data_IF_175717750230
#
_entry.id   IF_175717750230
#
_cell.length_a   1.000
_cell.length_b   1.000
_cell.length_c   1.000
_cell.angle_alpha   90.00
_cell.angle_beta   90.00
_cell.angle_gamma   90.00
#
_symmetry.space_group_name_H-M   'P 1'
#
loop_
_entity.id
_entity.type
_entity.pdbx_description
1 polymer ?
#
# COMPACT_ATOMS: atom_id res chain seq x y z
N UNK A 1 -2.60 -16.60 5.11
CA UNK A 1 -1.08 -16.58 5.07
C UNK A 1 -0.23 -16.58 4.12
N UNK A 2 1.09 -15.31 4.35
CA UNK A 2 1.91 -14.75 3.61
C UNK A 2 2.89 -16.21 2.85
N UNK A 3 2.82 -17.36 2.82
CA UNK A 3 3.51 -18.34 2.34
C UNK A 3 2.21 -18.77 0.99
N UNK A 4 1.45 -18.49 1.27
CA UNK A 4 0.28 -19.17 0.40
C UNK A 4 -1.04 -18.08 -0.21
N UNK A 5 -1.07 -17.31 0.65
CA UNK A 5 -1.36 -15.70 -0.43
C UNK A 5 -0.85 -15.44 -1.39
N UNK A 6 -1.26 -15.14 -2.64
CA UNK A 6 -0.71 -14.44 -3.45
C UNK A 6 -0.67 -12.78 -3.44
N UNK A 7 0.04 -12.02 -3.89
CA UNK A 7 0.01 -10.64 -3.98
C UNK A 7 -1.05 -10.33 -4.60
N UNK A 8 -1.74 -10.80 -5.50
CA UNK A 8 -3.08 -10.03 -6.05
C UNK A 8 -4.03 -10.30 -4.45
N UNK A 9 -4.27 -11.55 -3.56
CA UNK A 9 -5.29 -10.90 -2.19
C UNK A 9 -4.89 -10.60 -1.59
N UNK A 10 -3.25 -10.62 -1.21
CA UNK A 10 -3.22 -9.45 -0.50
C UNK A 10 -3.66 -8.38 -0.83
N UNK A 11 -3.39 -7.73 -2.14
CA UNK A 11 -3.47 -6.29 -3.02
C UNK A 11 -5.41 -6.16 -2.46
N UNK A 12 -6.11 -7.06 -3.16
CA UNK A 12 -7.52 -6.82 -3.08
C UNK A 12 -8.17 -6.88 -1.37
N UNK A 13 -7.25 -7.52 -0.68
CA UNK A 13 -7.84 -7.38 0.62
C UNK A 13 -7.43 -5.77 1.26
N UNK A 14 -6.34 -5.08 0.83
CA UNK A 14 -6.46 -3.75 1.16
C UNK A 14 -7.39 -2.90 0.37
N UNK A 15 -7.71 -3.10 -0.92
CA UNK A 15 -8.44 -2.13 -1.58
C UNK A 15 -9.50 -2.72 -1.38
N UNK A 16 -10.15 -3.17 -0.89
CA UNK A 16 -11.75 -3.94 -0.26
C UNK A 16 -11.50 -3.41 1.02
N UNK A 17 -10.99 -3.28 1.64
CA UNK A 17 -11.02 -2.65 3.29
C UNK A 17 -11.67 -1.87 2.91
N UNK A 18 -12.86 -1.13 3.98
CA UNK A 18 -13.90 -0.21 4.04
C UNK A 18 -13.25 0.80 5.05
N UNK A 19 -13.71 2.15 4.32
CA UNK A 19 -12.89 3.44 5.10
C UNK A 19 -14.01 3.44 6.20
N UNK A 20 -13.44 3.70 8.04
CA UNK A 20 -14.54 3.82 9.22
C UNK A 20 -15.16 5.10 8.65
N UNK A 21 -16.72 5.22 8.92
CA UNK A 21 -17.44 6.32 9.01
C UNK A 21 -16.62 7.79 10.02
N UNK A 22 -16.38 6.54 11.02
CA UNK A 22 -15.54 7.70 11.89
C UNK A 22 -13.82 8.41 11.72
N UNK A 23 -13.92 8.14 10.74
CA UNK A 23 -12.26 8.33 10.40
C UNK A 23 -12.15 9.68 10.28
N UNK A 24 -10.85 10.20 10.29
CA UNK A 24 -10.96 11.30 10.59
C UNK A 24 -10.43 12.39 8.71
N UNK A 25 -10.82 13.84 8.24
CA UNK A 25 -11.27 13.60 6.77
C UNK A 25 -9.45 13.68 6.30
N UNK A 26 -8.23 13.52 7.32
CA UNK A 26 -6.84 13.27 6.47
C UNK A 26 -6.86 11.95 5.90
N UNK A 27 -7.23 10.86 7.87
CA UNK A 27 -6.98 9.14 7.58
C UNK A 27 -7.64 8.84 6.21
N UNK A 28 -8.84 9.71 6.07
CA UNK A 28 -10.10 9.49 4.93
C UNK A 28 -9.24 9.98 3.85
N UNK A 29 -8.39 11.17 2.80
CA UNK A 29 -7.66 11.34 2.09
C UNK A 29 -6.14 10.69 1.83
N UNK A 30 -5.67 10.11 2.67
CA UNK A 30 -4.93 9.70 2.72
C UNK A 30 -4.70 8.02 2.34
N UNK A 31 -6.21 7.24 3.16
CA UNK A 31 -6.07 5.95 2.92
C UNK A 31 -6.95 5.84 1.50
N UNK A 32 -7.91 6.49 0.82
CA UNK A 32 -8.51 6.68 -0.06
C UNK A 32 -7.29 7.25 -1.29
N UNK A 33 -6.63 7.56 -1.39
CA UNK A 33 -5.39 8.16 -2.15
C UNK A 33 -4.67 6.76 -2.25
N UNK A 34 -3.91 6.24 -1.30
CA UNK A 34 -3.30 4.88 -1.31
C UNK A 34 -3.93 3.76 -1.84
N UNK A 35 -4.77 3.61 -1.76
CA UNK A 35 -6.20 2.70 -2.53
C UNK A 35 -5.82 2.65 -3.80
N UNK A 36 -6.11 4.21 -4.68
CA UNK A 36 -6.13 4.68 -5.31
C UNK A 36 -4.98 4.03 -6.44
N UNK A 37 -3.94 4.02 -5.70
CA UNK A 37 -2.36 4.23 -6.17
C UNK A 37 -2.20 2.86 -6.24
N UNK A 38 -1.93 1.76 -4.88
CA UNK A 38 -1.93 0.73 -5.47
C UNK A 38 -2.92 -0.16 -6.37
N UNK A 39 -4.29 0.01 -6.60
CA UNK A 39 -5.21 -0.47 -7.44
C UNK A 39 -4.12 0.01 -9.18
N UNK A 40 -3.91 1.23 -9.08
CA UNK A 40 -2.84 1.50 -10.76
C UNK A 40 -1.62 0.68 -10.83
N UNK A 41 -1.16 0.54 -9.55
CA UNK A 41 0.20 -0.37 -9.26
C UNK A 41 -0.19 -2.06 -9.67
N UNK A 42 -0.78 -2.22 -9.23
CA UNK A 42 -1.17 -3.92 -9.08
C UNK A 42 -1.55 -4.19 -10.43
N UNK A 43 -2.72 -3.88 -11.12
CA UNK A 43 -2.83 -3.88 -12.29
C UNK A 43 -2.01 -3.02 -13.44
N UNK A 44 -0.75 -2.34 -13.08
CA UNK A 44 -0.02 -1.79 -14.11
C UNK A 44 0.66 -3.36 -14.73
N UNK A 45 0.76 -3.23 -16.72
CA UNK A 45 1.60 -4.66 -17.09
C UNK A 45 2.45 -4.66 -16.53
N UNK A 46 3.52 -4.16 -15.87
CA UNK A 46 4.94 -4.34 -15.63
C UNK A 46 4.49 -4.83 -14.41
N UNK A 47 3.52 -5.53 -13.40
CA UNK A 47 3.33 -6.25 -12.14
C UNK A 47 2.70 -7.73 -12.83
N UNK A 48 2.32 -7.81 -14.11
CA UNK A 48 1.78 -9.44 -14.19
C UNK A 48 2.64 -10.33 -13.84
N UNK A 49 4.07 -10.65 -14.17
CA UNK A 49 4.81 -11.15 -13.77
C UNK A 49 4.87 -11.54 -12.15
N UNK A 50 4.79 -11.20 -11.34
CA UNK A 50 4.68 -11.05 -10.20
C UNK A 50 3.54 -10.79 -9.14
N UNK A 51 2.23 -10.78 -9.29
CA UNK A 51 1.10 -10.14 -8.88
C UNK A 51 0.88 -11.32 -8.34
N UNK A 52 0.04 -12.72 -8.92
CA UNK A 52 -0.13 -13.89 -8.39
C UNK A 52 1.18 -15.05 -8.22
N UNK A 53 2.28 -14.50 -7.88
CA UNK A 53 3.05 -15.16 -6.82
C UNK A 53 2.55 -14.67 -5.23
N UNK A 54 2.68 -16.12 -4.28
CA UNK A 54 2.96 -15.91 -3.08
C UNK A 54 3.65 -14.82 -2.98
N UNK A 55 2.86 -14.13 -1.80
CA UNK A 55 3.78 -12.68 -1.18
C UNK A 55 5.60 -12.85 -0.53
N UNK A 56 5.38 -14.28 0.02
CA UNK A 56 7.24 -14.63 0.34
C UNK A 56 7.90 -14.99 -0.37
N UNK A 57 7.62 -15.65 -1.56
CA UNK A 57 8.17 -16.06 -3.18
C UNK A 57 9.24 -14.67 -3.77
N UNK A 58 10.27 -14.37 -4.06
CA UNK A 58 11.09 -13.74 -4.98
C UNK A 58 10.75 -13.08 -5.93
N UNK A 59 10.22 -11.85 -6.21
CA UNK A 59 9.42 -10.99 -6.88
C UNK A 59 10.27 -12.02 -8.42
N UNK A 60 9.91 -12.34 -9.30
CA UNK A 60 9.94 -12.81 -10.95
C UNK A 60 10.97 -12.01 -11.58
N UNK A 61 9.96 -11.00 -11.39
CA UNK A 61 10.71 -9.56 -12.32
C UNK A 61 10.71 -8.38 -11.34
N UNK A 62 11.99 -7.55 -10.97
CA UNK A 62 11.92 -6.49 -10.52
C UNK A 62 12.07 -5.23 -10.93
N UNK A 63 10.87 -5.09 -11.14
CA UNK A 63 10.16 -3.74 -12.30
C UNK A 63 10.12 -2.56 -10.87
N UNK A 64 10.61 -1.40 -11.65
CA UNK A 64 10.18 0.14 -10.80
C UNK A 64 8.63 -0.03 -9.80
N UNK A 65 8.08 -0.48 -11.04
CA UNK A 65 6.08 -0.95 -10.22
C UNK A 65 6.45 -2.24 -9.84
N UNK A 66 6.71 -2.78 -9.76
CA UNK A 66 7.28 -4.05 -8.19
C UNK A 66 7.58 -3.27 -6.95
N UNK A 67 8.72 -2.20 -7.29
CA UNK A 67 9.01 -2.09 -6.00
C UNK A 67 8.04 -0.87 -5.25
N UNK A 68 7.17 -0.38 -6.07
CA UNK A 68 6.30 0.95 -5.85
C UNK A 68 5.66 0.20 -5.38
N UNK A 69 4.25 -1.07 -5.54
CA UNK A 69 3.57 -1.79 -5.55
C UNK A 69 3.72 -2.06 -3.66
N UNK A 70 5.21 -2.51 -3.66
CA UNK A 70 5.14 -3.08 -2.58
C UNK A 70 5.56 -2.36 -1.60
N UNK A 71 6.57 -0.87 -1.65
CA UNK A 71 6.15 0.24 -0.52
C UNK A 71 4.75 0.77 -0.46
N UNK A 72 4.00 0.91 -1.57
CA UNK A 72 2.34 1.58 -1.08
C UNK A 72 1.93 0.21 -0.41
N UNK A 73 2.06 -0.78 -0.78
CA UNK A 73 1.12 -1.78 -0.36
C UNK A 73 1.51 -1.77 1.44
N UNK A 74 3.01 -1.99 1.89
CA UNK A 74 3.26 -2.26 3.04
C UNK A 74 2.45 -0.66 3.97
N UNK A 75 2.81 0.32 2.97
CA UNK A 75 2.77 1.77 3.91
C UNK A 75 0.86 1.32 3.82
N UNK A 76 0.36 1.40 2.90
CA UNK A 76 -1.40 0.86 3.29
C UNK A 76 -1.21 0.14 4.38
N UNK A 77 -1.36 -0.87 4.49
CA UNK A 77 -1.44 -1.66 5.35
C UNK A 77 -1.33 -1.75 6.71
N UNK A 78 -0.05 -0.20 6.93
CA UNK A 78 0.57 0.06 7.93
C UNK A 78 -1.21 1.01 8.72
N UNK A 79 -1.00 1.94 7.91
CA UNK A 79 -2.65 2.45 7.78
C UNK A 79 -3.47 2.31 8.25
N UNK A 80 -3.89 0.79 7.28
CA UNK A 80 -5.19 -0.04 7.83
C UNK A 80 -5.18 -0.46 9.34
N UNK A 81 -3.76 -0.96 9.87
CA UNK A 81 -3.61 -1.34 11.04
C UNK A 81 -3.61 -0.16 12.47
N UNK A 82 -4.04 1.09 11.94
CA UNK A 82 -3.94 1.90 12.96
C UNK A 82 -5.54 2.21 12.90
N UNK A 83 -6.29 2.45 14.61
CA UNK A 83 -7.50 3.11 14.95
C UNK A 83 -7.66 4.50 14.17
N UNK A 84 -8.49 4.32 13.14
CA UNK A 84 -9.23 5.02 12.24
C UNK A 84 -9.99 6.26 12.82
N UNK A 85 -10.25 6.20 14.26
CA UNK A 85 -11.48 6.78 15.02
C UNK A 85 -10.34 8.03 15.57
N UNK A 86 -9.25 7.51 15.89
CA UNK A 86 -8.60 9.01 16.99
C UNK A 86 -7.71 9.37 16.55
N UNK A 87 -7.33 10.89 16.63
CA UNK A 87 -7.05 11.99 15.79
C UNK A 87 -5.29 11.76 15.84
N UNK A 88 -4.99 10.41 16.55
CA UNK A 88 -3.39 10.45 17.24
C UNK A 88 -2.79 9.22 17.36
N UNK A 89 -3.93 7.81 16.36
CA UNK A 89 -3.76 6.61 17.35
C UNK A 89 -2.28 6.10 16.43
N UNK A 90 -1.57 5.78 17.54
CA UNK A 90 0.33 5.68 17.42
C UNK A 90 0.66 6.80 16.76
N UNK A 91 0.90 7.62 17.61
CA UNK A 91 1.78 9.25 16.61
C UNK A 91 2.65 9.01 15.77
N UNK A 92 3.62 7.11 16.31
CA UNK A 92 4.92 7.01 15.57
C UNK A 92 4.35 6.19 14.35
N UNK A 93 3.42 5.30 14.17
CA UNK A 93 3.35 4.56 12.97
C UNK A 93 2.26 5.79 11.59
N UNK A 94 1.45 6.67 12.85
CA UNK A 94 0.99 7.64 11.45
C UNK A 94 2.13 8.86 11.31
N UNK A 95 3.53 9.15 12.34
CA UNK A 95 4.04 9.65 11.74
C UNK A 95 5.33 9.27 10.23
N UNK A 96 5.37 7.60 10.43
CA UNK A 96 5.94 7.02 9.65
C UNK A 96 5.07 6.64 8.39
N UNK A 97 3.54 6.73 8.06
CA UNK A 97 3.08 6.51 7.07
C UNK A 97 3.14 8.00 6.50
N UNK A 98 3.13 9.12 6.94
CA UNK A 98 3.29 10.35 6.38
C UNK A 98 5.29 10.24 6.23
N UNK A 99 5.51 10.08 6.54
CA UNK A 99 7.22 10.04 6.07
C UNK A 99 7.31 9.33 4.61
N UNK A 100 6.74 8.09 5.02
CA UNK A 100 6.46 6.87 3.55
C UNK A 100 5.78 7.82 2.23
N UNK A 101 5.09 8.29 3.03
CA UNK A 101 4.11 9.48 1.40
C UNK A 101 5.23 10.08 0.83
N UNK A 102 5.91 10.87 1.32
CA UNK A 102 7.28 11.47 1.11
C UNK A 102 8.26 10.80 0.12
N UNK A 103 8.50 9.34 0.54
CA UNK A 103 9.05 8.98 -0.01
C UNK A 103 9.07 8.09 -1.71
N UNK A 104 7.15 7.81 -1.00
CA UNK A 104 7.02 7.43 -2.43
C UNK A 104 6.81 8.64 -3.61
N UNK A 105 6.71 9.61 -3.04
CA UNK A 105 6.36 10.74 -4.77
C UNK A 105 8.10 10.85 -5.21
N UNK A 106 8.88 10.29 -4.27
CA UNK A 106 10.39 10.71 -4.53
C UNK A 106 10.37 8.94 -5.25
N UNK A 107 9.90 8.04 -5.44
CA UNK A 107 10.33 7.32 -6.44
C UNK A 107 8.92 7.12 -7.33
N UNK A 108 7.63 7.99 -7.27
CA UNK A 108 7.02 8.29 -8.66
C UNK A 108 7.41 9.36 -9.32
N UNK A 109 8.64 9.97 -8.93
CA UNK A 109 9.04 11.07 -9.79
C UNK A 109 10.67 10.85 -10.43
N UNK A 110 11.36 9.91 -9.61
CA UNK A 110 12.97 9.50 -10.18
C UNK A 110 13.11 9.04 -11.41
N UNK A 111 13.30 9.90 -12.22
CA UNK A 111 13.81 9.72 -13.78
C UNK A 111 15.08 9.35 -13.72
N UNK A 112 15.76 8.88 -12.71
CA UNK A 112 16.98 8.03 -12.89
C UNK A 112 16.89 6.92 -14.50
#
# INVERSE_FOLDING_TARGET
>A
DPYTNTRREFTEAMLNRPIPDAATPQYRTFVSGAQKVLRALAYHPAMEPNIDQPFMTPANKKSRVYFMWDFCGRTLGMALAIDASLPRSTKKVWEEVNERTVFADVLFHDNS
#
